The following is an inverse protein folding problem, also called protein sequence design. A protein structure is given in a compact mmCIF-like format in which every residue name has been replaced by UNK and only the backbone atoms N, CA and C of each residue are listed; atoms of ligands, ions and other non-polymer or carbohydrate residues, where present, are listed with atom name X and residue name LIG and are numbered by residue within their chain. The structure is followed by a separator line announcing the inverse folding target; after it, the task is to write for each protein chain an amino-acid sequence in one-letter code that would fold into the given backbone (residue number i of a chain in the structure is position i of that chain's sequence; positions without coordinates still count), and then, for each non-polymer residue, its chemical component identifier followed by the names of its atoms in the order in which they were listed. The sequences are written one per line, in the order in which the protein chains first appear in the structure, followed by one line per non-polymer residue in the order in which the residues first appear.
data_IF_587214443728
#
_entry.id   IF_587214443728
#
_cell.length_a   1.000
_cell.length_b   1.000
_cell.length_c   1.000
_cell.angle_alpha   90.00
_cell.angle_beta   90.00
_cell.angle_gamma   90.00
#
_symmetry.space_group_name_H-M   'P 1'
#
loop_
_entity.id
_entity.type
_entity.pdbx_description
1 polymer ?
#
# COMPACT_ATOMS: atom_id res chain seq x y z
N UNK A 1 -9.90 -18.19 -10.51
CA UNK A 1 -9.24 -17.11 -9.69
C UNK A 1 -9.88 -16.19 -8.92
N UNK A 2 -10.33 -16.13 -7.99
CA UNK A 2 -10.91 -14.82 -6.35
C UNK A 2 -9.84 -13.21 -6.94
N UNK A 3 -10.95 -12.90 -6.65
CA UNK A 3 -10.74 -11.75 -6.91
C UNK A 3 -9.74 -11.37 -5.58
N UNK A 4 -8.85 -10.36 -6.06
CA UNK A 4 -7.84 -10.29 -4.52
C UNK A 4 -8.98 -9.69 -3.43
N UNK A 5 -8.02 -10.14 -2.01
CA UNK A 5 -8.87 -9.02 -0.82
C UNK A 5 -7.77 -8.04 -0.30
N UNK A 6 -8.77 -6.62 -0.27
CA UNK A 6 -7.76 -5.59 -0.53
C UNK A 6 -7.94 -5.17 1.06
N UNK A 7 -7.02 -4.97 2.01
CA UNK A 7 -7.34 -3.96 2.73
C UNK A 7 -6.21 -2.64 2.81
N UNK A 8 -6.92 -1.56 2.97
CA UNK A 8 -6.31 -0.36 3.42
C UNK A 8 -5.91 0.10 4.37
N UNK A 9 -4.33 -0.50 4.37
CA UNK A 9 -3.69 -0.26 6.08
C UNK A 9 -3.05 1.48 5.64
N UNK A 10 -3.34 2.03 6.41
CA UNK A 10 -2.63 3.44 6.70
C UNK A 10 -2.35 3.52 8.25
N UNK A 11 -1.16 4.55 8.21
CA UNK A 11 -0.72 5.28 9.68
C UNK A 11 -1.18 7.06 9.71
N UNK A 12 -1.89 7.36 10.61
CA UNK A 12 -1.81 8.87 10.79
C UNK A 12 -2.14 8.98 12.04
N UNK A 13 -1.59 10.24 12.71
CA UNK A 13 -2.41 10.94 14.41
C UNK A 13 -3.49 11.53 13.86
N UNK A 14 -4.25 11.62 15.51
CA UNK A 14 -5.87 11.61 15.25
C UNK A 14 -6.42 12.62 14.16
N UNK A 15 -5.56 13.90 13.78
CA UNK A 15 -5.76 14.94 12.92
C UNK A 15 -5.89 14.63 11.59
N UNK A 16 -5.34 13.08 11.38
CA UNK A 16 -5.59 12.78 9.90
C UNK A 16 -4.49 12.87 8.69
N UNK A 17 -3.55 13.71 9.11
CA UNK A 17 -2.62 13.83 8.03
C UNK A 17 -1.75 12.22 7.81
N UNK A 18 -1.27 12.23 6.68
CA UNK A 18 -0.59 11.28 6.09
C UNK A 18 0.84 11.53 5.46
N UNK A 19 1.30 12.61 5.75
CA UNK A 19 2.81 13.02 5.28
C UNK A 19 3.23 13.00 6.53
N UNK A 20 3.94 11.92 6.58
CA UNK A 20 4.87 11.55 7.65
C UNK A 20 5.98 12.22 8.44
N UNK A 21 6.40 13.18 7.45
CA UNK A 21 7.52 14.04 7.83
C UNK A 21 6.87 15.45 9.00
N UNK A 22 5.54 15.65 8.28
CA UNK A 22 4.62 16.79 8.77
C UNK A 22 4.07 16.64 10.64
N UNK A 23 4.55 15.20 11.22
CA UNK A 23 4.12 14.94 11.97
C UNK A 23 4.89 13.87 13.20
N UNK A 24 6.11 13.32 12.91
CA UNK A 24 6.55 12.92 13.32
C UNK A 24 7.50 13.29 14.51
N UNK A 25 8.35 14.31 14.19
CA UNK A 25 8.47 14.62 15.53
C UNK A 25 7.45 15.05 16.62
N UNK A 26 6.60 15.48 16.01
CA UNK A 26 5.54 15.87 17.01
C UNK A 26 5.15 14.68 18.32
N UNK A 27 5.11 13.77 17.54
CA UNK A 27 4.79 12.20 18.47
C UNK A 27 6.19 11.99 19.03
N UNK A 28 7.53 12.42 19.03
CA UNK A 28 8.68 11.93 19.71
C UNK A 28 9.25 10.46 19.14
N UNK A 29 8.59 10.21 17.48
CA UNK A 29 9.13 9.22 17.11
C UNK A 29 9.95 9.75 15.77
N UNK A 30 10.78 9.07 15.28
CA UNK A 30 11.21 8.98 14.22
C UNK A 30 10.68 8.57 12.64
N UNK A 31 11.03 8.75 11.77
CA UNK A 31 10.37 8.39 10.86
C UNK A 31 10.54 7.00 10.43
N UNK A 32 11.86 6.83 10.98
CA UNK A 32 12.24 5.41 10.59
C UNK A 32 11.49 4.51 11.59
N UNK A 33 11.53 4.58 12.47
CA UNK A 33 10.16 4.16 13.51
C UNK A 33 8.89 4.12 13.01
N UNK A 34 8.60 4.80 12.50
CA UNK A 34 7.03 5.01 11.99
C UNK A 34 6.91 4.10 10.66
N UNK A 35 7.78 3.85 9.99
CA UNK A 35 8.16 2.89 8.53
C UNK A 35 8.44 1.59 9.11
N UNK A 36 9.24 1.29 10.33
CA UNK A 36 9.26 -0.24 10.42
C UNK A 36 7.73 -0.97 11.19
N UNK A 37 7.23 0.23 12.33
CA UNK A 37 5.79 0.01 12.64
C UNK A 37 4.99 -0.55 11.28
N UNK A 38 4.65 0.39 10.40
CA UNK A 38 4.06 0.36 9.13
C UNK A 38 4.05 -1.12 8.46
N UNK A 39 5.11 -1.55 7.90
CA UNK A 39 6.18 -2.42 6.94
C UNK A 39 5.96 -3.83 8.26
N UNK A 40 6.16 -3.26 9.44
CA UNK A 40 5.76 -4.53 10.47
C UNK A 40 4.11 -5.10 10.66
N UNK A 41 2.97 -4.07 10.43
CA UNK A 41 1.86 -4.62 10.31
C UNK A 41 1.69 -5.27 8.71
N UNK A 42 2.44 -4.87 7.54
CA UNK A 42 1.87 -5.67 6.61
C UNK A 42 2.20 -7.21 6.65
N UNK A 43 3.30 -7.24 6.93
CA UNK A 43 3.86 -8.79 7.50
C UNK A 43 3.02 -9.86 8.63
N UNK A 44 2.28 -8.27 9.58
CA UNK A 44 1.16 -9.29 10.38
C UNK A 44 0.01 -10.13 9.96
N UNK A 45 -0.39 -8.59 8.42
CA UNK A 45 -1.87 -9.35 8.06
C UNK A 45 -1.39 -10.05 7.11
N UNK A 46 -0.31 -10.32 6.69
CA UNK A 46 -0.32 -11.58 5.36
C UNK A 46 -0.28 -10.95 4.04
N UNK A 47 -0.36 -9.75 3.75
CA UNK A 47 -0.34 -9.09 2.74
C UNK A 47 0.69 -9.48 1.54
N UNK A 48 0.27 -10.31 -0.02
CA UNK A 48 1.27 -10.60 -0.47
C UNK A 48 1.59 -9.52 -1.40
N UNK A 49 0.91 -8.17 -1.57
CA UNK A 49 1.79 -6.94 -2.12
C UNK A 49 1.43 -5.70 -1.93
N UNK A 50 1.55 -4.57 -2.26
CA UNK A 50 1.57 -3.52 -2.23
C UNK A 50 1.07 -2.87 -3.01
N UNK A 51 -0.46 -1.84 -3.03
CA UNK A 51 -0.58 -0.81 -3.45
C UNK A 51 -0.52 0.38 -3.32
N UNK A 52 0.15 1.48 -4.21
CA UNK A 52 0.41 2.56 -3.73
C UNK A 52 -0.26 3.64 -4.78
N UNK A 53 -0.27 4.66 -4.96
CA UNK A 53 -0.54 5.57 -5.50
C UNK A 53 0.86 6.45 -6.28
N UNK A 54 0.99 6.59 -7.01
CA UNK A 54 2.37 6.94 -8.22
C UNK A 54 3.05 8.12 -7.36
N UNK A 55 2.29 9.11 -6.75
CA UNK A 55 3.52 10.41 -6.15
C UNK A 55 3.90 9.46 -4.97
N UNK A 56 3.28 8.88 -4.04
CA UNK A 56 4.17 8.27 -2.85
C UNK A 56 4.71 6.71 -3.20
N UNK A 57 4.56 6.42 -4.51
CA UNK A 57 5.54 5.23 -4.65
C UNK A 57 6.95 5.78 -5.20
N UNK A 58 6.87 7.31 -5.56
CA UNK A 58 7.75 7.67 -6.27
C UNK A 58 9.05 8.06 -5.27
N UNK A 59 8.63 8.19 -3.85
CA UNK A 59 9.47 8.46 -2.75
C UNK A 59 9.85 7.59 -2.21
N UNK A 60 8.90 6.39 -2.48
CA UNK A 60 10.27 5.26 -2.26
C UNK A 60 11.07 4.93 -2.89
N UNK A 61 11.06 4.85 -4.30
CA UNK A 61 11.74 4.38 -5.69
C UNK A 61 12.68 4.70 -5.30
N UNK A 62 13.66 4.21 -5.05
CA UNK A 62 15.64 4.13 -5.95
C UNK A 62 15.49 4.57 -7.65
N UNK A 63 15.22 5.60 -7.71
CA UNK A 63 15.20 5.93 -9.24
C UNK A 63 16.76 5.90 -9.83
N UNK A 64 16.75 4.79 -10.38
CA UNK A 64 18.06 4.49 -10.99
C UNK A 64 17.49 4.63 -12.24
N UNK A 65 17.69 5.48 -13.10
CA UNK A 65 17.32 6.08 -14.52
C UNK A 65 17.57 4.44 -15.15
N UNK A 66 16.13 3.04 -15.15
CA UNK A 66 16.17 2.04 -15.90
C UNK A 66 15.44 2.81 -17.18
N UNK A 67 15.45 2.01 -18.19
CA UNK A 67 14.98 2.09 -19.23
C UNK A 67 13.71 0.95 -19.44
N UNK A 68 12.92 1.33 -19.14
CA UNK A 68 11.75 0.58 -19.31
C UNK A 68 11.87 -0.46 -19.97
N UNK A 69 12.63 -2.12 -19.09
CA UNK A 69 12.45 -3.31 -19.68
C UNK A 69 11.18 -3.79 -20.07
N UNK A 70 10.31 -4.43 -21.16
CA UNK A 70 9.15 -4.88 -21.55
C UNK A 70 9.07 -6.00 -20.47
N UNK A 71 9.09 -6.04 -19.35
CA UNK A 71 8.69 -7.52 -18.54
C UNK A 71 7.38 -8.16 -19.37
N UNK A 72 8.21 -9.35 -19.71
CA UNK A 72 7.12 -10.12 -20.42
C UNK A 72 5.63 -10.14 -20.10
N UNK A 73 4.48 -10.19 -20.26
CA UNK A 73 2.98 -10.21 -20.29
C UNK A 73 2.99 -11.49 -18.92
N UNK A 74 2.98 -10.46 -17.92
CA UNK A 74 3.04 -11.34 -16.71
C UNK A 74 1.74 -12.05 -16.75
N UNK A 75 2.02 -13.62 -16.71
CA UNK A 75 0.88 -14.65 -16.12
C UNK A 75 -1.14 -14.15 -15.53
N UNK A 76 -0.75 -13.04 -14.45
CA UNK A 76 -1.80 -12.68 -13.63
C UNK A 76 -2.95 -12.08 -14.56
N UNK A 77 -4.16 -12.58 -14.25
CA UNK A 77 -5.42 -12.33 -14.66
C UNK A 77 -5.49 -10.69 -14.41
N UNK A 78 -6.22 -10.37 -15.34
CA UNK A 78 -6.84 -8.88 -15.46
C UNK A 78 -8.17 -8.71 -14.48
N UNK A 79 -7.90 -8.11 -13.07
CA UNK A 79 -9.02 -8.37 -12.13
C UNK A 79 -9.55 -6.77 -12.48
N UNK A 80 -10.86 -6.58 -13.51
CA UNK A 80 -11.13 -5.74 -13.73
C UNK A 80 -12.52 -5.64 -12.92
N UNK A 81 -13.26 -4.05 -12.25
CA UNK A 81 -14.23 -4.13 -11.06
C UNK A 81 -15.46 -4.37 -12.81
N UNK A 82 -16.26 -5.41 -12.74
CA UNK A 82 -17.24 -5.38 -13.26
C UNK A 82 -18.85 -4.14 -13.32
N UNK A 83 -19.07 -3.51 -13.55
CA UNK A 83 -19.94 -3.28 -13.80
C UNK A 83 -21.68 -3.99 -13.21
N UNK A 84 -22.13 -3.52 -11.81
CA UNK A 84 -23.38 -4.37 -11.53
C UNK A 84 -22.83 -4.95 -10.33
N UNK A 85 -21.93 -5.73 -10.24
CA UNK A 85 -21.35 -6.68 -8.94
C UNK A 85 -21.39 -6.02 -7.66
N UNK A 86 -22.42 -6.66 -6.83
CA UNK A 86 -22.60 -6.35 -5.21
C UNK A 86 -20.98 -6.11 -4.59
N UNK A 87 -21.10 -5.43 -3.73
CA UNK A 87 -20.27 -5.16 -2.56
C UNK A 87 -20.09 -6.65 -1.95
N UNK A 88 -18.66 -7.03 -2.43
CA UNK A 88 -18.63 -8.82 -1.64
C UNK A 88 -18.12 -8.06 -0.09
N UNK A 89 -19.19 -8.88 1.15
CA UNK A 89 -18.90 -8.52 2.26
C UNK A 89 -18.10 -9.09 2.72
N UNK A 90 -17.12 -8.40 3.36
CA UNK A 90 -15.67 -8.74 4.02
C UNK A 90 -16.46 -9.67 5.25
N UNK A 91 -16.14 -10.67 5.09
CA UNK A 91 -16.39 -12.13 6.11
C UNK A 91 -16.22 -11.23 7.61
N UNK A 92 -17.34 -11.24 8.01
CA UNK A 92 -17.12 -10.61 9.95
C UNK A 92 -16.62 -12.09 10.31
N UNK A 93 -15.22 -12.07 10.58
CA UNK A 93 -14.74 -12.84 11.73
C UNK A 93 -15.01 -12.30 12.86
#
# INVERSE_FOLDING_TARGET
MPIPYVICHMMSPLDGRLIVNDWAEATGHSVDELVKIYDGLHEKIGADAWLSGRATGEEFADAVDRPYQATGTAARPIHNRQPGRRRVRCHRG
#
